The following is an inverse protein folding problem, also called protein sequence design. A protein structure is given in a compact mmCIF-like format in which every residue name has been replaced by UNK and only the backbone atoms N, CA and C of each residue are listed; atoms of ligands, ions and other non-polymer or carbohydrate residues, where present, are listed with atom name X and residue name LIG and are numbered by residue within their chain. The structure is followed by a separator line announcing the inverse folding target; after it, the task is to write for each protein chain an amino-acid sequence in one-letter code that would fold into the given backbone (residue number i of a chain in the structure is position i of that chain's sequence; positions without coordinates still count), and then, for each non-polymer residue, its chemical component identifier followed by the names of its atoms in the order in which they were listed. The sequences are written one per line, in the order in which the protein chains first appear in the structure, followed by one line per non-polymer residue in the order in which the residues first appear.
data_IF_985644565150
#
_entry.id   IF_985644565150
#
_cell.length_a   1.000
_cell.length_b   1.000
_cell.length_c   1.000
_cell.angle_alpha   90.00
_cell.angle_beta   90.00
_cell.angle_gamma   90.00
#
_symmetry.space_group_name_H-M   'P 1'
#
loop_
_entity.id
_entity.type
_entity.pdbx_description
1 polymer ?
#
# COMPACT_ATOMS: atom_id res chain seq x y z
N UNK A 1 43.37 16.23 15.08
CA UNK A 1 42.06 16.07 13.83
C UNK A 1 41.49 14.95 14.46
N UNK A 2 39.65 15.32 14.57
CA UNK A 2 38.67 14.06 14.80
C UNK A 2 38.27 13.79 13.26
N UNK A 3 38.69 12.39 13.12
CA UNK A 3 37.71 11.60 12.02
C UNK A 3 36.50 11.41 12.10
N UNK A 4 35.49 12.17 11.40
CA UNK A 4 34.17 12.03 11.91
C UNK A 4 34.00 11.07 10.83
N UNK A 5 33.84 9.70 11.30
CA UNK A 5 33.10 8.49 10.49
C UNK A 5 31.57 8.50 9.93
N UNK A 6 31.16 8.83 9.09
CA UNK A 6 29.87 8.88 8.86
C UNK A 6 29.74 7.31 8.72
N UNK A 7 28.91 6.77 9.98
CA UNK A 7 28.16 5.51 10.18
C UNK A 7 26.98 5.80 9.27
N UNK A 8 26.87 5.44 7.76
CA UNK A 8 25.65 5.72 7.05
C UNK A 8 25.02 3.98 7.60
N UNK A 9 23.89 4.57 8.29
CA UNK A 9 22.98 2.90 8.83
C UNK A 9 22.41 2.71 7.03
N UNK A 10 22.42 1.68 6.69
CA UNK A 10 21.22 1.09 6.01
C UNK A 10 20.70 0.32 7.22
N UNK A 11 19.40 1.54 6.77
CA UNK A 11 18.15 1.03 7.07
C UNK A 11 17.49 -0.05 6.65
N UNK A 12 17.65 -1.32 7.01
CA UNK A 12 17.16 -2.52 6.50
C UNK A 12 15.87 -2.31 5.78
N UNK A 13 15.80 -2.93 4.64
CA UNK A 13 14.84 -2.52 3.91
C UNK A 13 13.68 -3.64 4.23
N UNK A 14 12.77 -3.10 5.13
CA UNK A 14 10.96 -3.81 5.67
C UNK A 14 10.71 -4.49 4.81
N UNK A 15 10.38 -5.48 5.05
CA UNK A 15 9.86 -6.61 4.11
C UNK A 15 8.50 -6.53 4.71
N UNK A 16 7.59 -6.65 3.62
CA UNK A 16 5.89 -6.14 3.91
C UNK A 16 5.42 -7.41 3.39
N UNK A 17 4.24 -7.98 4.36
CA UNK A 17 3.59 -9.21 4.21
C UNK A 17 2.21 -8.50 4.21
N UNK A 18 1.49 -8.84 3.23
CA UNK A 18 0.16 -8.62 3.55
C UNK A 18 -0.68 -10.06 3.50
N UNK A 19 -1.35 -10.16 4.14
CA UNK A 19 -2.58 -11.54 4.50
C UNK A 19 -3.72 -10.99 4.38
N UNK A 20 -4.75 -11.44 3.73
CA UNK A 20 -5.98 -10.84 3.64
C UNK A 20 -6.97 -12.25 3.78
N UNK A 21 -7.88 -12.30 4.33
CA UNK A 21 -9.13 -13.45 4.65
C UNK A 21 -10.27 -12.74 4.68
N UNK A 22 -11.41 -13.55 5.21
CA UNK A 22 -13.00 -13.05 4.90
C UNK A 22 -12.85 -11.47 5.98
N UNK A 23 -13.32 -10.39 5.90
CA UNK A 23 -13.35 -9.46 7.03
C UNK A 23 -12.23 -8.81 7.43
N UNK A 24 -10.95 -9.92 6.97
CA UNK A 24 -9.28 -9.39 8.13
C UNK A 24 -8.09 -9.25 6.92
N UNK A 25 -7.19 -8.03 7.79
CA UNK A 25 -6.53 -8.29 7.02
C UNK A 25 -4.88 -7.70 8.00
N UNK A 26 -4.16 -8.46 7.66
CA UNK A 26 -2.84 -8.20 8.64
C UNK A 26 -1.87 -7.73 7.40
N UNK A 27 -0.64 -7.13 8.30
CA UNK A 27 0.20 -6.31 7.26
C UNK A 27 1.50 -6.66 8.63
N UNK A 28 2.46 -7.38 8.41
CA UNK A 28 3.12 -7.90 9.09
C UNK A 28 3.11 -7.92 10.84
N UNK A 29 2.52 -9.01 10.93
CA UNK A 29 1.55 -9.25 11.67
C UNK A 29 0.44 -8.16 12.78
N UNK A 30 0.31 -7.00 12.19
CA UNK A 30 -0.88 -6.25 13.14
C UNK A 30 -1.93 -6.58 12.28
N UNK A 31 -2.93 -6.67 12.85
CA UNK A 31 -4.58 -6.67 11.75
C UNK A 31 -4.83 -5.34 11.41
N UNK A 32 -5.61 -5.09 10.85
CA UNK A 32 -5.71 -3.64 10.34
C UNK A 32 -7.34 -4.13 9.51
N UNK A 33 -8.10 -2.51 10.01
CA UNK A 33 -9.28 -1.92 9.81
C UNK A 33 -9.42 -1.59 9.18
N UNK A 34 -10.96 -1.27 8.15
CA UNK A 34 -10.99 -0.11 7.33
C UNK A 34 -12.46 0.68 7.80
N UNK A 35 -12.68 1.70 7.84
CA UNK A 35 -11.08 2.38 7.28
C UNK A 35 -10.41 3.19 8.32
N UNK A 36 -9.30 3.19 8.11
CA UNK A 36 -8.12 3.20 8.69
C UNK A 36 -7.68 5.09 9.07
N UNK A 37 -6.83 4.84 9.44
CA UNK A 37 -5.94 6.38 10.04
C UNK A 37 -4.66 6.16 9.49
N UNK A 38 -3.90 7.67 9.53
CA UNK A 38 -2.43 7.98 9.46
C UNK A 38 -1.48 7.20 10.16
N UNK A 39 -2.36 7.39 11.50
CA UNK A 39 -1.24 6.91 12.87
C UNK A 39 -0.98 4.95 12.55
N UNK A 40 -1.89 4.32 11.92
CA UNK A 40 -2.13 2.83 12.50
C UNK A 40 -1.08 2.92 10.63
N UNK A 41 -1.38 3.35 9.87
CA UNK A 41 -0.17 3.30 8.46
C UNK A 41 1.16 3.76 8.99
N UNK A 42 1.37 4.92 9.52
CA UNK A 42 2.89 4.70 10.63
C UNK A 42 3.32 3.89 11.14
N UNK A 43 2.26 3.63 11.85
CA UNK A 43 2.90 2.25 12.54
C UNK A 43 3.68 0.86 12.28
N UNK A 44 2.61 1.06 10.99
CA UNK A 44 3.26 -0.28 10.11
C UNK A 44 4.47 0.19 9.00
N UNK A 45 4.71 1.14 8.31
CA UNK A 45 5.07 1.39 7.67
C UNK A 45 6.05 2.55 7.81
N UNK A 46 6.11 3.08 8.96
CA UNK A 46 6.44 4.13 9.16
C UNK A 46 6.69 5.41 8.29
N UNK A 47 7.65 6.23 8.74
CA UNK A 47 7.26 8.07 7.86
C UNK A 47 7.02 7.72 6.92
N UNK A 48 6.09 8.25 6.27
CA UNK A 48 5.76 8.69 4.83
C UNK A 48 7.55 9.35 4.09
N UNK A 49 7.70 8.94 2.94
CA UNK A 49 8.31 9.82 2.31
C UNK A 49 8.44 11.26 1.59
N UNK A 50 7.26 11.26 1.23
CA UNK A 50 6.09 12.32 0.57
C UNK A 50 5.01 12.67 0.76
N UNK A 51 4.13 13.71 0.79
CA UNK A 51 2.96 14.06 0.68
C UNK A 51 2.89 14.37 -0.98
N UNK A 52 1.67 14.97 -1.38
CA UNK A 52 1.26 15.01 -2.98
C UNK A 52 0.03 15.67 -2.38
N UNK A 53 0.13 17.42 -2.16
CA UNK A 53 -1.34 17.63 -1.49
C UNK A 53 -1.94 18.51 -2.76
N UNK A 54 -2.72 17.99 -3.96
CA UNK A 54 -3.58 18.99 -5.07
C UNK A 54 -5.09 18.55 -5.03
N UNK A 55 -5.60 17.90 -5.47
CA UNK A 55 -7.24 18.36 -5.93
C UNK A 55 -7.28 16.75 -5.11
N UNK A 56 -6.70 15.83 -4.65
CA UNK A 56 -6.67 14.74 -3.89
C UNK A 56 -4.96 14.78 -2.73
N UNK A 57 -5.73 14.14 -1.73
CA UNK A 57 -4.33 14.56 -0.84
C UNK A 57 -3.64 12.74 -0.93
N UNK A 58 -2.64 12.52 -1.19
CA UNK A 58 -1.83 11.71 -1.15
C UNK A 58 -0.41 11.24 -0.27
N UNK A 59 -0.36 10.17 0.25
CA UNK A 59 0.71 10.06 1.13
C UNK A 59 1.72 8.69 0.31
N UNK A 60 2.76 8.87 0.23
CA UNK A 60 3.73 8.05 -0.23
C UNK A 60 5.06 7.24 0.67
N UNK A 61 5.27 5.73 0.13
CA UNK A 61 6.17 5.50 1.42
C UNK A 61 6.73 4.68 0.07
N UNK A 62 7.60 5.82 -0.68
CA UNK A 62 8.18 5.47 -2.19
C UNK A 62 9.43 4.27 -2.40
N UNK A 63 9.91 3.99 -1.06
CA UNK A 63 10.93 3.19 -0.42
C UNK A 63 10.44 1.60 -0.38
N UNK A 64 9.24 1.10 -0.27
CA UNK A 64 8.37 -0.21 0.31
C UNK A 64 7.09 0.18 -1.16
N UNK A 65 7.32 0.80 -2.05
CA UNK A 65 6.19 0.77 -3.01
C UNK A 65 5.01 1.03 -2.34
N UNK A 66 4.42 1.40 -1.45
CA UNK A 66 2.96 1.91 -0.68
C UNK A 66 2.61 3.17 -0.83
N UNK A 67 1.58 3.16 -1.10
CA UNK A 67 1.22 5.00 -0.56
C UNK A 67 -0.55 4.80 -0.77
N UNK A 68 -1.18 5.92 -0.09
CA UNK A 68 -2.54 6.39 -0.09
C UNK A 68 -3.17 7.21 -0.55
N UNK A 69 -4.37 7.44 -1.31
CA UNK A 69 -4.81 8.50 -0.96
C UNK A 69 -5.83 8.68 0.23
N UNK A 70 -6.05 9.76 0.84
CA UNK A 70 -6.97 10.25 1.41
C UNK A 70 -7.64 11.60 1.31
N UNK A 71 -8.67 11.70 1.96
CA UNK A 71 -9.52 13.05 2.35
C UNK A 71 -9.70 13.77 3.75
N UNK A 72 -9.68 12.55 4.93
CA UNK A 72 -9.39 12.66 5.93
C UNK A 72 -8.54 11.90 6.49
N UNK A 73 -7.49 12.07 7.17
CA UNK A 73 -6.74 11.34 7.40
C UNK A 73 -6.73 10.30 8.86
N UNK A 74 -8.10 10.82 9.15
CA UNK A 74 -8.91 9.45 10.35
C UNK A 74 -9.70 8.45 9.79
N UNK A 75 -9.98 8.81 8.13
CA UNK A 75 -10.80 7.89 7.25
C UNK A 75 -9.96 7.87 6.02
N UNK A 76 -9.13 6.54 6.25
CA UNK A 76 -8.44 6.19 4.70
C UNK A 76 -9.12 4.84 4.13
N UNK A 77 -9.61 5.03 3.01
CA UNK A 77 -10.53 3.43 2.72
C UNK A 77 -9.50 2.55 2.17
N UNK A 78 -8.71 2.56 1.81
CA UNK A 78 -7.67 1.70 0.89
C UNK A 78 -6.07 1.97 0.88
N UNK A 79 -5.52 1.26 0.78
CA UNK A 79 -3.71 1.36 0.95
C UNK A 79 -3.16 0.49 -0.88
N UNK A 80 -2.88 0.95 -1.42
CA UNK A 80 -1.93 1.18 -2.81
C UNK A 80 -1.19 0.28 -2.73
N UNK A 81 -0.66 -0.96 -3.16
CA UNK A 81 0.91 -1.63 -3.64
C UNK A 81 1.12 -1.91 -5.16
N UNK A 82 2.31 -0.41 -5.55
CA UNK A 82 2.72 -0.67 -6.87
C UNK A 82 4.27 -1.46 -7.51
N UNK A 83 3.29 -2.31 -8.44
CA UNK A 83 4.33 -3.32 -8.51
C UNK A 83 4.78 -2.34 -10.41
N UNK A 84 4.48 -1.55 -10.77
CA UNK A 84 5.26 -1.46 -12.35
C UNK A 84 6.46 -0.40 -12.26
N UNK A 85 7.28 -0.52 -13.27
CA UNK A 85 8.44 0.14 -13.41
C UNK A 85 8.35 1.54 -14.49
N UNK A 86 7.43 1.26 -15.60
CA UNK A 86 7.28 2.38 -16.40
C UNK A 86 6.63 3.50 -16.15
N UNK A 87 6.11 3.57 -14.79
CA UNK A 87 5.57 4.87 -14.78
C UNK A 87 6.09 5.28 -13.73
N UNK A 88 6.73 6.84 -14.04
CA UNK A 88 7.54 7.80 -13.25
C UNK A 88 7.11 9.14 -12.69
N UNK A 89 5.60 8.76 -13.19
CA UNK A 89 4.78 9.83 -12.77
C UNK A 89 4.79 10.50 -11.47
N UNK A 90 4.50 11.63 -10.67
CA UNK A 90 4.93 12.42 -9.21
C UNK A 90 3.59 11.11 -8.50
N UNK A 91 2.73 11.26 -8.89
CA UNK A 91 1.14 10.16 -8.43
C UNK A 91 1.90 8.39 -8.34
N UNK A 92 3.11 7.87 -8.41
CA UNK A 92 3.44 6.71 -8.29
C UNK A 92 4.42 7.04 -7.45
N UNK A 93 4.72 5.72 -6.76
CA UNK A 93 6.08 5.93 -5.80
C UNK A 93 7.35 5.70 -6.57
N UNK A 94 8.59 5.85 -5.95
CA UNK A 94 9.54 5.74 -6.34
C UNK A 94 10.21 4.21 -6.68
N UNK A 95 9.92 3.53 -6.00
CA UNK A 95 10.33 2.59 -6.48
C UNK A 95 8.84 0.92 -6.24
N UNK A 96 9.31 0.17 -6.35
CA UNK A 96 7.92 -1.28 -6.79
C UNK A 96 8.15 -1.73 -5.38
N UNK A 97 6.82 -1.91 -4.93
CA UNK A 97 6.55 -3.11 -4.00
C UNK A 97 7.83 -4.38 -4.50
N UNK A 98 7.88 -4.52 -3.39
CA UNK A 98 8.77 -6.29 -2.75
C UNK A 98 8.69 -7.08 -2.12
N UNK A 99 6.96 -6.98 -1.49
CA UNK A 99 6.26 -7.69 -0.26
C UNK A 99 5.76 -8.97 -0.97
N UNK A 100 4.80 -9.44 -0.31
CA UNK A 100 4.11 -10.53 -0.34
C UNK A 100 2.26 -10.15 -0.40
N UNK A 101 1.29 -10.81 -0.96
CA UNK A 101 0.31 -10.48 -0.86
C UNK A 101 -0.24 -12.30 -0.48
N UNK A 102 -0.94 -13.08 0.36
CA UNK A 102 -1.23 -13.61 0.65
C UNK A 102 -3.04 -14.02 1.19
N UNK A 103 -3.57 -14.74 0.32
CA UNK A 103 -5.23 -15.01 0.50
C UNK A 103 -5.47 -16.03 1.06
N UNK A 104 -6.16 -16.39 2.29
CA UNK A 104 -6.71 -17.23 2.99
C UNK A 104 -5.21 -18.53 3.22
N UNK A 105 -3.96 -17.83 3.13
CA UNK A 105 -2.44 -18.41 3.08
C UNK A 105 -2.17 -18.98 2.06
N UNK A 106 -2.60 -18.71 1.33
CA UNK A 106 -2.05 -18.90 0.01
C UNK A 106 -1.21 -18.11 -0.62
N UNK A 107 0.17 -17.87 -1.27
CA UNK A 107 0.76 -16.75 -1.94
C UNK A 107 0.15 -16.46 -3.50
N UNK A 108 -0.28 -15.04 -3.88
CA UNK A 108 -0.84 -14.69 -4.70
C UNK A 108 -0.29 -13.66 -5.20
N UNK A 109 -0.66 -13.35 -6.77
CA UNK A 109 -0.19 -11.94 -7.65
C UNK A 109 -1.24 -11.40 -8.13
N UNK A 110 -1.02 -10.08 -8.41
CA UNK A 110 -1.83 -9.30 -8.60
C UNK A 110 -2.38 -9.65 -10.22
N UNK A 111 -1.79 -10.59 -11.19
CA UNK A 111 -2.26 -11.39 -12.03
C UNK A 111 -3.43 -12.11 -11.98
N UNK A 112 -3.73 -12.58 -11.14
CA UNK A 112 -4.44 -14.05 -10.87
C UNK A 112 -5.77 -13.46 -10.63
N UNK A 113 -5.96 -11.87 -10.17
CA UNK A 113 -7.94 -11.71 -9.78
C UNK A 113 -7.54 -9.75 -10.89
N UNK A 114 -8.82 -9.94 -11.08
CA UNK A 114 -9.58 -8.57 -11.35
C UNK A 114 -9.74 -7.84 -9.59
N UNK A 115 -10.61 -8.34 -9.32
CA UNK A 115 -11.38 -8.25 -7.86
C UNK A 115 -11.53 -9.72 -6.89
N UNK A 116 -11.12 -9.41 -5.89
CA UNK A 116 -11.44 -10.50 -4.68
C UNK A 116 -12.53 -9.43 -3.49
N UNK A 117 -13.60 -10.24 -3.41
CA UNK A 117 -14.47 -9.70 -2.63
C UNK A 117 -14.37 -10.62 -1.09
N UNK A 118 -14.16 -9.99 -0.44
CA UNK A 118 -13.56 -10.41 1.39
C UNK A 118 -14.75 -9.85 2.51
N UNK A 119 -16.15 -10.23 2.16
CA UNK A 119 -16.97 -9.32 2.67
C UNK A 119 -17.01 -7.91 2.85
N UNK A 120 -16.56 -7.25 3.67
CA UNK A 120 -16.21 -5.61 4.22
C UNK A 120 -15.04 -5.25 3.44
N UNK A 121 -13.95 -5.96 2.76
CA UNK A 121 -13.01 -5.66 2.38
C UNK A 121 -13.08 -6.15 1.01
N UNK A 122 -12.17 -5.37 0.43
CA UNK A 122 -11.75 -6.34 -1.26
C UNK A 122 -10.27 -6.16 -1.58
N UNK A 123 -9.73 -7.19 -2.37
CA UNK A 123 -8.52 -6.63 -2.77
C UNK A 123 -8.95 -6.59 -4.63
N UNK A 124 -8.41 -5.66 -4.54
CA UNK A 124 -8.36 -5.18 -6.35
C UNK A 124 -6.95 -4.82 -7.12
N UNK A 125 -7.45 -5.44 -8.83
CA UNK A 125 -6.00 -4.84 -9.36
C UNK A 125 -5.70 -3.83 -9.68
N UNK A 126 -4.73 -3.06 -9.81
CA UNK A 126 -4.84 -1.83 -10.74
C UNK A 126 -4.10 -2.39 -11.56
N UNK A 127 -4.63 -1.23 -12.48
CA UNK A 127 -4.67 -1.51 -13.96
C UNK A 127 -3.78 -2.86 -14.37
N UNK A 128 -3.41 -2.92 -15.62
CA UNK A 128 -3.05 -4.47 -16.57
C UNK A 128 -0.99 -3.76 -16.37
N UNK A 129 -0.60 -4.66 -17.04
CA UNK A 129 0.63 -5.01 -17.07
C UNK A 129 1.32 -3.19 -17.84
N UNK A 130 0.33 -3.31 -19.03
CA UNK A 130 1.31 -2.23 -19.88
C UNK A 130 0.82 -0.70 -19.45
N UNK A 131 -0.07 -0.53 -17.96
CA UNK A 131 -0.56 0.44 -17.70
C UNK A 131 0.11 0.68 -17.18
N UNK A 132 0.37 2.35 -16.51
CA UNK A 132 0.73 3.26 -15.56
C UNK A 132 0.81 2.96 -14.04
N UNK A 133 -0.36 2.32 -13.96
CA UNK A 133 -0.60 2.08 -12.76
C UNK A 133 -0.87 0.92 -12.35
N UNK A 134 -0.08 0.10 -12.13
CA UNK A 134 0.12 -1.46 -12.27
C UNK A 134 0.80 -2.00 -10.92
N UNK A 135 -0.25 -2.88 -9.88
CA UNK A 135 -0.12 -3.18 -8.73
C UNK A 135 -1.80 -3.54 -8.29
N UNK A 136 -2.07 -3.96 -6.82
CA UNK A 136 -3.09 -4.09 -6.07
C UNK A 136 -3.65 -2.73 -5.08
N UNK A 137 -4.52 -3.12 -4.92
CA UNK A 137 -5.39 -1.77 -3.85
C UNK A 137 -6.19 -3.22 -2.87
N UNK A 138 -5.86 -2.86 -1.33
CA UNK A 138 -6.74 -3.19 -0.60
C UNK A 138 -7.67 -2.21 0.00
N UNK A 139 -9.02 -2.79 0.50
CA UNK A 139 -9.63 -1.42 1.19
C UNK A 139 -11.13 -1.97 1.04
N UNK A 140 -12.02 -1.01 1.71
CA UNK A 140 -13.15 -0.96 1.87
C UNK A 140 -13.54 -1.99 0.35
N UNK A 141 -14.11 -2.78 0.58
CA UNK A 141 -15.43 -3.15 -0.01
C UNK A 141 -16.86 -2.15 -0.68
N UNK A 142 -16.35 -1.91 -1.51
CA UNK A 142 -17.07 -1.06 -2.09
C UNK A 142 -18.18 -1.22 -2.99
N UNK A 143 -19.21 -2.22 -2.47
CA UNK A 143 -20.55 -3.12 -3.58
C UNK A 143 -20.21 -1.59 -3.62
N UNK A 144 -20.82 -1.26 -4.88
CA UNK A 144 -21.75 0.11 -5.17
C UNK A 144 -23.32 -0.49 -5.10
N UNK A 145 -23.51 -0.47 -3.42
CA UNK A 145 -24.80 0.24 -3.60
C UNK A 145 -25.03 2.02 -3.78
N UNK A 146 -25.43 2.03 -4.40
CA UNK A 146 -26.23 3.75 -5.12
C UNK A 146 -27.20 3.67 -3.54
N UNK A 147 -26.38 4.61 -2.75
CA UNK A 147 -27.93 5.02 -1.97
C UNK A 147 -27.91 6.78 -2.95
#
# INVERSE_FOLDING_TARGET
MKNFVLRFFRKNKKHIIVSCKTDEVIINDQKFTFPTNYNSLVAIFGEPNRNLNKSKNYVFWDSLGVFCRYTDTEEIFSINFFQNKKDRSEYNTKKQFSGELFLNDENITNNEFDKISLGDISILRLGSENEIRYGFSIGVNKSYKLL
#
